data_IF_960222916436
#
_entry.id   IF_960222916436
#
_cell.length_a   1.000
_cell.length_b   1.000
_cell.length_c   1.000
_cell.angle_alpha   90.00
_cell.angle_beta   90.00
_cell.angle_gamma   90.00
#
_symmetry.space_group_name_H-M   'P 1'
#
loop_
_entity.id
_entity.type
_entity.pdbx_description
1 polymer ?
#
# COMPACT_ATOMS: atom_id res chain seq x y z
N UNK A 1 43.67 -61.99 -11.88
CA UNK A 1 42.40 -61.57 -12.87
C UNK A 1 41.23 -61.95 -12.36
N UNK A 2 40.36 -61.10 -12.01
CA UNK A 2 38.97 -61.26 -12.22
C UNK A 2 37.71 -60.12 -12.98
N UNK A 3 37.51 -60.53 -13.98
CA UNK A 3 36.44 -59.93 -14.53
C UNK A 3 35.15 -60.12 -14.24
N UNK A 4 35.06 -58.85 -13.72
CA UNK A 4 33.39 -58.64 -13.47
C UNK A 4 32.43 -57.75 -14.48
N UNK A 5 31.58 -58.56 -15.20
CA UNK A 5 30.76 -57.78 -16.31
C UNK A 5 29.82 -57.20 -15.36
N UNK A 6 29.34 -55.71 -15.79
CA UNK A 6 28.80 -54.96 -15.88
C UNK A 6 27.76 -55.17 -16.44
N UNK A 7 25.96 -56.05 -16.59
CA UNK A 7 25.25 -55.63 -16.79
C UNK A 7 24.59 -54.15 -16.83
N UNK A 8 24.57 -53.36 -17.60
CA UNK A 8 23.44 -52.06 -18.13
C UNK A 8 22.11 -52.28 -18.14
N UNK A 9 21.61 -52.02 -17.01
CA UNK A 9 19.89 -52.74 -17.43
C UNK A 9 19.84 -51.24 -17.44
N UNK A 10 19.04 -51.17 -18.64
CA UNK A 10 18.81 -49.33 -19.42
C UNK A 10 17.10 -49.58 -19.13
N UNK A 11 16.89 -49.19 -17.74
CA UNK A 11 15.02 -48.90 -17.69
C UNK A 11 14.34 -48.07 -18.67
N UNK A 12 13.58 -49.18 -19.39
CA UNK A 12 12.62 -48.44 -20.32
C UNK A 12 11.16 -47.09 -19.91
N UNK A 13 12.00 -45.80 -20.52
CA UNK A 13 11.58 -44.42 -20.37
C UNK A 13 9.62 -44.42 -20.09
N UNK A 14 9.02 -44.60 -19.54
CA UNK A 14 7.32 -44.63 -19.66
C UNK A 14 7.10 -43.71 -21.23
N UNK A 15 5.88 -43.79 -21.48
CA UNK A 15 5.30 -43.53 -22.85
C UNK A 15 4.74 -42.08 -22.10
N UNK A 16 5.03 -41.03 -22.88
CA UNK A 16 4.80 -39.80 -22.93
C UNK A 16 3.58 -39.72 -23.41
N UNK A 17 2.64 -39.33 -22.07
CA UNK A 17 1.17 -38.93 -22.63
C UNK A 17 0.73 -38.34 -23.53
N UNK A 18 -0.30 -38.22 -24.34
CA UNK A 18 -0.52 -36.56 -25.25
C UNK A 18 -1.42 -36.38 -23.78
N UNK A 19 -1.12 -34.43 -24.19
CA UNK A 19 -1.60 -33.71 -23.30
C UNK A 19 -2.83 -32.97 -24.50
N UNK A 20 -3.85 -33.15 -23.53
CA UNK A 20 -5.01 -32.37 -23.96
C UNK A 20 -5.08 -31.13 -24.41
N UNK A 21 -4.97 -30.77 -24.80
CA UNK A 21 -5.53 -28.93 -24.91
C UNK A 21 -7.06 -28.45 -25.47
N UNK A 22 -7.21 -27.85 -24.68
CA UNK A 22 -8.81 -27.23 -24.51
C UNK A 22 -8.38 -25.57 -25.78
N UNK A 23 -9.00 -25.11 -26.43
CA UNK A 23 -8.78 -23.65 -26.64
C UNK A 23 -10.26 -22.85 -25.95
N UNK A 24 -9.38 -21.79 -25.57
CA UNK A 24 -10.27 -20.69 -24.73
C UNK A 24 -10.08 -19.53 -25.73
N UNK A 25 -10.90 -18.86 -26.43
CA UNK A 25 -10.51 -17.57 -27.38
C UNK A 25 -9.13 -18.15 -28.39
N UNK A 26 -7.98 -16.98 -28.01
CA UNK A 26 -6.47 -17.32 -28.77
C UNK A 26 -5.68 -18.38 -27.92
N UNK A 27 -6.06 -18.33 -26.89
CA UNK A 27 -5.35 -19.39 -25.90
C UNK A 27 -5.46 -20.88 -25.93
N UNK A 28 -4.66 -21.09 -26.19
CA UNK A 28 -4.67 -22.99 -25.60
C UNK A 28 -4.40 -23.22 -24.14
N UNK A 29 -5.22 -23.86 -23.49
CA UNK A 29 -5.30 -24.51 -22.42
C UNK A 29 -4.81 -25.81 -22.20
N UNK A 30 -3.75 -26.14 -21.31
CA UNK A 30 -3.74 -27.51 -21.08
C UNK A 30 -5.08 -28.14 -19.92
N UNK A 31 -5.85 -29.05 -20.47
CA UNK A 31 -6.81 -29.75 -19.56
C UNK A 31 -5.98 -30.66 -18.75
N UNK A 32 -6.32 -30.58 -17.58
CA UNK A 32 -5.84 -31.77 -16.93
C UNK A 32 -7.06 -32.70 -16.31
N UNK A 33 -6.66 -34.12 -16.99
CA UNK A 33 -7.96 -34.94 -16.57
C UNK A 33 -7.80 -35.43 -15.30
N UNK A 34 -7.30 -35.31 -14.44
CA UNK A 34 -6.81 -36.07 -13.30
C UNK A 34 -6.98 -34.88 -11.74
N UNK A 35 -7.43 -35.27 -11.20
CA UNK A 35 -7.19 -34.24 -9.75
C UNK A 35 -5.93 -34.59 -8.95
N UNK A 36 -4.98 -35.48 -9.50
CA UNK A 36 -3.81 -35.33 -8.87
C UNK A 36 -2.82 -34.73 -9.49
N UNK A 37 -3.10 -34.38 -11.13
CA UNK A 37 -2.33 -33.34 -11.58
C UNK A 37 -2.99 -32.05 -11.89
N UNK A 38 -2.87 -31.45 -10.39
CA UNK A 38 -2.66 -29.94 -10.06
C UNK A 38 -1.97 -29.04 -10.67
N UNK A 39 -2.32 -27.85 -10.94
CA UNK A 39 -1.34 -26.90 -11.23
C UNK A 39 -0.32 -26.48 -10.50
N UNK A 40 1.18 -26.86 -10.79
CA UNK A 40 2.08 -27.07 -10.20
C UNK A 40 2.76 -25.53 -10.58
N UNK A 41 2.68 -24.64 -10.28
CA UNK A 41 3.49 -23.21 -10.33
C UNK A 41 5.47 -23.57 -10.68
N UNK A 42 5.98 -23.72 -11.32
CA UNK A 42 7.26 -24.46 -11.92
C UNK A 42 8.37 -23.55 -10.89
N UNK A 43 7.82 -21.66 -10.62
CA UNK A 43 8.87 -21.10 -9.50
C UNK A 43 8.28 -21.80 -7.99
N UNK A 44 7.68 -22.66 -7.33
CA UNK A 44 7.20 -22.95 -6.34
C UNK A 44 7.99 -22.20 -5.07
N UNK A 45 8.30 -20.98 -4.96
CA UNK A 45 8.74 -20.54 -3.62
C UNK A 45 8.70 -21.50 -2.70
N UNK A 46 9.24 -22.07 -1.42
CA UNK A 46 8.96 -22.82 -0.31
C UNK A 46 8.62 -21.89 0.79
N UNK A 47 7.67 -21.93 1.15
CA UNK A 47 6.90 -20.90 2.35
C UNK A 47 7.49 -21.34 3.26
N UNK A 48 7.85 -19.90 4.23
CA UNK A 48 8.32 -20.14 5.68
C UNK A 48 7.68 -20.80 6.54
N UNK A 49 7.89 -21.57 7.55
CA UNK A 49 7.05 -22.34 8.64
C UNK A 49 5.58 -21.23 9.01
N UNK A 50 6.24 -20.15 8.79
CA UNK A 50 5.24 -18.80 9.62
C UNK A 50 4.16 -18.53 8.42
N UNK A 51 4.66 -17.93 7.13
CA UNK A 51 3.82 -17.90 5.67
C UNK A 51 3.13 -19.30 5.68
N UNK A 52 3.34 -20.16 5.38
CA UNK A 52 2.74 -21.49 5.14
C UNK A 52 1.58 -21.77 6.76
N UNK A 53 1.43 -21.42 7.89
CA UNK A 53 0.76 -21.15 8.80
C UNK A 53 -0.25 -20.06 8.45
N UNK A 54 0.04 -18.62 8.14
CA UNK A 54 -0.91 -17.94 7.83
C UNK A 54 -1.63 -18.51 6.89
N UNK A 55 -0.84 -18.92 5.67
CA UNK A 55 -2.00 -19.14 4.88
C UNK A 55 -2.81 -20.48 4.68
N UNK A 56 -2.61 -21.25 5.45
CA UNK A 56 -3.54 -22.09 6.27
C UNK A 56 -4.74 -22.00 6.86
N UNK A 57 -3.80 -20.92 7.77
CA UNK A 57 -5.13 -20.11 8.91
C UNK A 57 -6.31 -19.30 7.56
N UNK A 58 -5.97 -18.99 6.86
CA UNK A 58 -6.81 -17.92 6.14
C UNK A 58 -7.62 -19.14 5.03
N UNK A 59 -7.00 -20.63 4.69
CA UNK A 59 -7.39 -21.60 3.93
C UNK A 59 -8.77 -21.96 4.89
N UNK A 60 -8.75 -21.86 6.48
CA UNK A 60 -9.65 -23.00 6.74
C UNK A 60 -10.51 -21.89 7.33
N UNK A 61 -10.43 -21.07 7.40
CA UNK A 61 -11.88 -19.74 7.53
C UNK A 61 -12.83 -20.42 7.41
N UNK A 62 -13.81 -20.65 8.03
CA UNK A 62 -15.53 -21.53 7.55
C UNK A 62 -16.05 -19.91 6.82
N UNK A 63 -16.68 -20.64 5.66
CA UNK A 63 -17.28 -19.39 5.13
C UNK A 63 -18.91 -19.84 5.24
N UNK A 64 -19.79 -18.50 5.94
CA UNK A 64 -20.76 -18.62 6.14
C UNK A 64 -21.31 -18.99 5.20
N UNK A 65 -22.36 -19.59 5.01
CA UNK A 65 -23.43 -19.54 4.21
C UNK A 65 -24.12 -18.71 3.92
N UNK A 66 -23.83 -18.00 2.98
CA UNK A 66 -25.06 -16.90 2.25
C UNK A 66 -24.28 -15.23 2.17
N UNK A 67 -22.78 -15.18 2.54
CA UNK A 67 -22.76 -13.88 1.79
C UNK A 67 -21.40 -14.18 1.29
N UNK A 68 -21.24 -13.76 0.15
CA UNK A 68 -19.85 -13.79 -0.70
C UNK A 68 -18.89 -13.82 0.01
N UNK A 69 -18.26 -15.15 -0.70
CA UNK A 69 -17.40 -15.48 -0.03
C UNK A 69 -16.39 -15.21 0.73
N UNK A 70 -16.10 -14.84 2.05
CA UNK A 70 -15.21 -14.24 2.86
C UNK A 70 -13.81 -14.12 2.82
N UNK A 71 -13.28 -15.63 2.16
CA UNK A 71 -12.25 -15.85 1.28
C UNK A 71 -12.08 -15.10 0.58
N UNK A 72 -12.56 -14.79 -0.59
CA UNK A 72 -12.53 -13.80 -1.62
C UNK A 72 -12.30 -12.18 -1.28
N UNK A 73 -13.01 -12.11 -0.44
CA UNK A 73 -12.84 -10.90 -0.15
C UNK A 73 -11.34 -11.00 0.82
N UNK A 74 -11.29 -11.62 1.71
CA UNK A 74 -9.53 -11.60 2.45
C UNK A 74 -8.49 -11.99 0.84
N UNK A 75 -8.65 -12.30 -0.48
CA UNK A 75 -7.87 -13.09 -1.11
C UNK A 75 -7.99 -11.51 -1.75
N UNK A 76 -9.15 -10.67 -2.05
CA UNK A 76 -8.92 -9.50 -2.68
C UNK A 76 -8.07 -8.52 -1.80
N UNK A 77 -8.14 -8.17 -0.29
CA UNK A 77 -7.48 -7.64 0.67
C UNK A 77 -5.73 -7.70 0.39
N UNK A 78 -5.94 -9.30 0.42
CA UNK A 78 -4.28 -9.49 0.22
C UNK A 78 -3.50 -9.08 -1.05
N UNK A 79 -4.18 -9.01 -2.21
CA UNK A 79 -3.60 -9.25 -3.46
C UNK A 79 -3.83 -7.17 -3.99
N UNK A 80 -4.64 -6.78 -3.00
CA UNK A 80 -4.49 -5.18 -3.17
C UNK A 80 -3.56 -4.61 -2.22
N UNK A 81 -3.43 -5.51 -0.95
CA UNK A 81 -2.33 -5.14 -0.14
C UNK A 81 -0.80 -5.13 -1.03
N UNK A 82 -0.96 -6.54 -1.55
CA UNK A 82 0.42 -6.52 -2.47
C UNK A 82 0.73 -6.32 -2.96
N UNK A 83 -0.23 -5.45 -4.41
CA UNK A 83 -0.46 -4.69 -5.27
C UNK A 83 0.44 -3.42 -4.98
N UNK A 84 -0.29 -2.95 -3.98
CA UNK A 84 -0.22 -1.23 -3.69
C UNK A 84 1.35 -1.50 -2.52
N UNK A 85 1.61 -2.83 -2.09
CA UNK A 85 3.03 -2.49 -1.25
C UNK A 85 4.29 -3.24 -2.20
N UNK A 86 3.98 -3.83 -3.26
CA UNK A 86 5.24 -4.09 -4.19
C UNK A 86 4.95 -2.67 -5.32
N UNK A 87 3.75 -1.85 -5.09
CA UNK A 87 3.93 -0.03 -5.92
C UNK A 87 4.93 0.38 -4.75
N UNK A 88 5.51 -0.25 -3.62
CA UNK A 88 6.51 0.35 -3.15
C UNK A 88 7.78 0.73 -4.10
N UNK A 89 7.95 1.70 -4.84
CA UNK A 89 8.81 2.41 -5.76
C UNK A 89 10.21 2.09 -4.79
N UNK A 90 10.94 1.47 -5.64
CA UNK A 90 12.30 1.19 -4.94
C UNK A 90 13.15 2.39 -4.83
N UNK A 91 12.48 3.52 -4.64
CA UNK A 91 13.31 4.94 -4.66
C UNK A 91 13.04 4.83 -2.79
N UNK A 92 14.15 6.07 -2.75
CA UNK A 92 14.04 6.62 -1.64
C UNK A 92 12.88 7.36 -1.72
N UNK A 93 11.67 7.15 -0.66
CA UNK A 93 10.54 8.29 -0.99
C UNK A 93 11.11 8.95 0.46
N UNK A 94 10.78 9.68 0.30
CA UNK A 94 10.83 11.95 1.05
C UNK A 94 9.56 11.06 1.78
N UNK A 95 9.60 11.73 3.22
CA UNK A 95 8.31 11.59 3.85
C UNK A 95 7.34 13.15 4.04
N UNK A 96 8.64 14.03 3.90
CA UNK A 96 7.83 15.47 3.50
C UNK A 96 9.15 15.81 2.85
N UNK A 97 8.66 17.40 2.19
CA UNK A 97 9.14 17.66 1.50
C UNK A 97 9.20 19.62 1.75
N UNK A 98 10.36 20.48 1.27
CA UNK A 98 10.51 21.71 1.55
C UNK A 98 10.50 22.29 0.52
N UNK A 99 9.41 23.03 0.28
CA UNK A 99 9.50 24.09 -0.78
C UNK A 99 10.14 25.77 0.07
N UNK A 100 11.04 26.16 -0.92
CA UNK A 100 11.62 27.78 -0.73
C UNK A 100 11.22 28.50 -1.23
N UNK A 101 10.45 28.47 -2.13
CA UNK A 101 10.03 29.52 -3.31
C UNK A 101 8.80 29.60 -3.46
N UNK A 102 8.01 31.13 -3.93
CA UNK A 102 6.58 31.42 -4.30
C UNK A 102 5.63 31.35 -2.99
N UNK A 103 5.00 31.60 -3.55
CA UNK A 103 2.98 31.78 -2.00
C UNK A 103 3.14 31.04 -1.25
N UNK A 104 3.74 29.43 -1.19
CA UNK A 104 3.67 28.71 -0.44
C UNK A 104 4.90 27.76 -0.10
N UNK A 105 5.76 28.78 0.07
CA UNK A 105 6.93 28.38 0.52
C UNK A 105 6.89 27.77 1.93
N UNK A 106 7.43 26.88 2.24
CA UNK A 106 7.24 26.43 3.26
C UNK A 106 7.28 24.03 3.15
N UNK A 107 6.67 23.71 4.24
CA UNK A 107 6.93 21.87 3.79
C UNK A 107 5.35 21.56 4.00
N UNK A 108 5.73 20.27 3.48
CA UNK A 108 4.52 19.70 2.13
C UNK A 108 4.45 18.33 2.97
N UNK A 109 3.79 18.02 3.03
CA UNK A 109 3.34 16.36 3.19
C UNK A 109 3.69 15.57 2.21
N UNK A 110 2.93 15.80 1.06
CA UNK A 110 3.13 14.78 -0.06
C UNK A 110 3.91 15.19 -1.41
N UNK A 111 4.24 14.39 -2.42
CA UNK A 111 4.99 15.27 -3.43
C UNK A 111 4.22 15.94 -4.48
N UNK A 112 3.00 15.48 -4.63
CA UNK A 112 1.82 15.95 -5.44
C UNK A 112 1.68 17.28 -5.31
N UNK A 113 1.51 17.56 -3.74
CA UNK A 113 1.28 19.28 -3.76
C UNK A 113 2.77 20.16 -4.09
N UNK A 114 3.79 19.51 -3.84
CA UNK A 114 4.83 20.63 -4.55
C UNK A 114 5.06 20.25 -5.75
N UNK A 115 4.45 19.30 -6.42
CA UNK A 115 4.85 18.94 -8.11
C UNK A 115 3.67 20.43 -9.04
N UNK A 116 2.54 20.58 -8.22
CA UNK A 116 1.55 21.22 -8.86
C UNK A 116 2.40 23.19 -8.43
N UNK A 117 3.04 22.79 -7.66
CA UNK A 117 2.77 24.70 -6.89
C UNK A 117 4.44 24.64 -7.50
N UNK A 118 5.79 23.85 -8.09
CA UNK A 118 6.90 24.19 -8.37
C UNK A 118 6.48 24.89 -10.55
N UNK A 119 5.31 24.41 -10.79
CA UNK A 119 5.16 24.19 -12.03
C UNK A 119 4.27 26.20 -12.27
N UNK A 120 3.71 26.08 -11.49
CA UNK A 120 3.85 28.07 -11.64
C UNK A 120 4.49 29.04 -10.90
N UNK A 121 6.03 28.63 -10.75
CA UNK A 121 7.09 29.20 -10.11
C UNK A 121 8.16 28.87 -11.05
N UNK A 122 8.73 30.19 -11.77
CA UNK A 122 9.66 29.81 -12.49
C UNK A 122 11.01 29.99 -11.54
N UNK A 123 12.01 28.70 -11.75
CA UNK A 123 13.43 28.65 -10.73
C UNK A 123 12.84 27.95 -9.52
N UNK A 124 11.44 27.05 -9.26
CA UNK A 124 11.09 26.80 -8.16
C UNK A 124 12.45 25.74 -7.38
N UNK A 125 12.67 26.36 -6.48
CA UNK A 125 13.90 25.61 -5.03
C UNK A 125 13.03 24.76 -4.22
N UNK A 126 12.99 23.62 -3.85
CA UNK A 126 12.67 22.44 -3.08
C UNK A 126 13.71 21.13 -2.86
N UNK A 127 13.22 20.42 -1.87
CA UNK A 127 13.88 19.34 -1.52
C UNK A 127 13.17 18.50 -0.22
N UNK A 128 13.51 17.08 -0.87
CA UNK A 128 13.29 15.84 -0.02
C UNK A 128 13.49 15.66 0.98
N UNK A 129 12.80 16.03 2.22
CA UNK A 129 13.26 15.06 3.82
C UNK A 129 12.58 13.80 4.29
N UNK A 130 13.23 12.93 4.94
CA UNK A 130 12.36 12.00 5.48
C UNK A 130 12.05 11.96 7.06
N UNK A 131 12.74 13.01 7.66
CA UNK A 131 12.24 13.40 9.19
C UNK A 131 11.74 15.13 8.68
N UNK A 132 10.22 15.09 9.27
CA UNK A 132 9.59 16.33 9.31
C UNK A 132 10.11 17.16 9.99
N UNK A 133 11.18 16.94 11.20
CA UNK A 133 12.06 17.59 12.07
C UNK A 133 12.86 18.26 11.37
N UNK A 134 13.50 17.45 10.62
CA UNK A 134 14.88 18.15 9.32
C UNK A 134 14.17 19.29 8.28
N UNK A 135 13.08 19.12 7.62
CA UNK A 135 12.58 19.68 6.94
C UNK A 135 12.16 21.17 7.59
N UNK A 136 11.83 21.02 8.62
CA UNK A 136 11.25 22.23 9.32
C UNK A 136 12.21 23.06 9.74
N UNK A 137 13.50 22.71 10.48
CA UNK A 137 14.54 23.30 10.31
C UNK A 137 14.87 23.89 9.23
N UNK A 138 15.64 23.27 8.21
CA UNK A 138 15.54 23.85 6.68
C UNK A 138 15.17 24.79 6.45
N UNK A 139 13.53 24.93 6.16
CA UNK A 139 12.69 26.20 5.99
C UNK A 139 13.10 26.91 7.32
N UNK A 140 13.14 26.96 8.53
CA UNK A 140 13.61 28.03 9.39
C UNK A 140 14.76 28.94 8.92
N UNK A 141 15.55 27.97 8.58
CA UNK A 141 17.16 28.08 8.60
C UNK A 141 17.04 29.06 6.91
N UNK A 142 16.16 29.11 6.51
CA UNK A 142 15.92 29.55 4.57
C UNK A 142 14.81 30.85 4.83
N UNK A 143 13.76 30.36 5.08
CA UNK A 143 12.72 30.84 5.13
C UNK A 143 12.50 31.90 6.19
N UNK A 144 13.12 31.84 7.68
CA UNK A 144 12.67 32.54 8.61
C UNK A 144 11.54 31.51 9.47
N UNK A 145 11.75 32.31 10.72
CA UNK A 145 10.35 31.63 11.73
C UNK A 145 8.53 31.45 10.90
N UNK A 146 8.62 32.26 9.59
CA UNK A 146 7.18 32.63 9.20
C UNK A 146 7.12 32.16 8.24
N UNK A 147 6.42 30.39 7.59
CA UNK A 147 6.59 29.61 6.66
C UNK A 147 5.24 29.04 6.61
N UNK A 148 4.70 28.28 5.55
CA UNK A 148 3.57 27.92 4.96
C UNK A 148 3.57 26.45 5.65
N UNK A 149 2.59 25.50 5.94
CA UNK A 149 2.79 24.40 6.30
C UNK A 149 1.69 23.62 5.91
N UNK A 150 1.71 22.82 5.14
CA UNK A 150 0.21 22.23 4.16
C UNK A 150 -0.36 21.81 5.49
N UNK A 151 -1.70 21.38 4.84
CA UNK A 151 -3.12 20.68 5.68
C UNK A 151 -2.49 19.03 5.72
N UNK A 152 -1.51 18.34 4.58
CA UNK A 152 -1.27 17.44 4.65
C UNK A 152 -0.21 16.84 5.85
N UNK A 153 0.84 17.62 5.78
CA UNK A 153 1.75 17.31 6.82
C UNK A 153 1.16 17.87 8.38
N UNK A 154 -0.04 18.89 8.68
CA UNK A 154 -0.71 18.76 10.28
C UNK A 154 -1.37 17.96 10.53
N UNK A 155 -2.02 17.19 9.43
CA UNK A 155 -2.49 15.48 9.67
C UNK A 155 -1.65 14.90 10.21
N UNK A 156 -0.40 14.55 9.12
CA UNK A 156 0.22 13.99 9.54
C UNK A 156 1.15 13.43 11.16
N UNK A 157 1.57 15.32 11.50
CA UNK A 157 1.67 15.57 12.74
C UNK A 157 0.50 14.76 13.97
N UNK A 158 -0.77 15.22 13.70
CA UNK A 158 -1.89 14.67 14.67
C UNK A 158 -1.90 13.12 14.95
N UNK A 159 -1.49 12.53 13.70
CA UNK A 159 -1.22 11.10 13.67
C UNK A 159 -0.20 10.36 14.26
N UNK A 160 1.02 10.84 14.22
CA UNK A 160 2.15 10.43 14.66
C UNK A 160 1.71 10.51 16.52
N UNK A 161 1.37 11.61 16.87
CA UNK A 161 0.77 11.61 18.26
C UNK A 161 -0.19 10.93 18.38
N UNK A 162 -0.91 10.48 17.75
CA UNK A 162 -2.43 9.76 17.82
C UNK A 162 -2.26 8.01 18.47
N UNK A 163 -1.04 7.32 18.69
CA UNK A 163 -0.99 6.02 19.65
C UNK A 163 -1.35 6.76 21.48
N UNK A 164 -2.27 7.57 21.76
CA UNK A 164 -2.43 7.66 22.88
C UNK A 164 -3.56 8.88 22.58
N UNK A 165 -4.63 8.57 22.74
CA UNK A 165 -6.03 9.73 23.01
C UNK A 165 -7.09 9.48 22.53
N UNK A 166 -7.79 8.74 23.58
CA UNK A 166 -9.35 8.22 22.95
C UNK A 166 -10.24 9.67 23.09
N UNK A 167 -10.83 9.19 22.07
CA UNK A 167 -12.09 10.20 21.41
C UNK A 167 -12.65 11.08 23.14
N UNK A 168 -12.82 12.54 23.25
CA UNK A 168 -14.21 12.86 23.59
C UNK A 168 -14.73 13.88 22.63
N UNK A 169 -15.45 13.79 21.81
CA UNK A 169 -16.49 14.88 21.16
C UNK A 169 -17.04 15.79 22.38
N UNK A 170 -16.51 16.94 22.33
CA UNK A 170 -17.32 18.29 22.68
C UNK A 170 -17.77 18.84 21.54
N UNK A 171 -18.86 19.14 21.90
CA UNK A 171 -19.94 20.01 21.19
C UNK A 171 -19.51 21.36 21.95
N UNK A 172 -19.23 22.70 21.35
CA UNK A 172 -19.19 23.89 21.39
C UNK A 172 -20.68 24.49 20.87
N UNK A 173 -21.17 24.98 21.50
CA UNK A 173 -22.97 25.74 21.04
C UNK A 173 -21.92 26.83 20.79
N UNK A 174 -22.19 27.41 19.94
CA UNK A 174 -21.78 29.43 19.77
C UNK A 174 -23.34 29.93 20.28
N UNK A 175 -22.57 30.48 20.83
CA UNK A 175 -23.93 32.28 21.02
C UNK A 175 -23.95 33.22 19.79
N UNK A 176 -25.14 33.44 19.65
CA UNK A 176 -25.04 35.29 18.93
C UNK A 176 -26.07 35.81 19.66
N UNK A 177 -26.03 37.52 20.23
CA UNK A 177 -26.39 38.14 20.76
C UNK A 177 -27.34 38.82 19.57
N UNK A 178 -28.02 39.59 20.18
CA UNK A 178 -28.13 40.76 19.47
C UNK A 178 -29.48 40.84 18.52
N UNK A 179 -30.23 41.45 19.11
CA UNK A 179 -31.49 42.30 17.89
C UNK A 179 -32.19 43.49 19.08
N UNK A 180 -31.76 44.74 18.81
CA UNK A 180 -32.54 45.77 19.49
C UNK A 180 -34.06 45.90 19.48
N UNK A 181 -34.84 46.14 20.57
CA UNK A 181 -36.39 46.41 20.47
C UNK A 181 -36.47 47.63 21.51
N UNK A 182 -36.79 48.61 20.84
CA UNK A 182 -36.89 49.79 21.90
C UNK A 182 -38.53 50.33 22.58
N UNK A 183 -38.68 50.44 23.96
CA UNK A 183 -40.08 50.56 24.74
C UNK A 183 -40.51 51.80 23.72
N UNK A 184 -42.15 51.90 23.59
CA UNK A 184 -42.82 53.14 23.20
C UNK A 184 -43.13 53.69 24.61
N UNK A 185 -43.10 54.41 25.27
CA UNK A 185 -43.86 55.07 26.39
C UNK A 185 -45.07 55.98 25.61
N UNK A 186 -46.46 56.62 25.79
CA UNK A 186 -47.31 57.07 25.43
C UNK A 186 -48.30 56.54 25.31
#
# INVERSE_FOLDING_TARGET
>A
MSHRNKLTITRPQPPKRKKQLMTFGDIDLQVFSNVKEQYIDPDRKKLDAIQQCLVDNIWNIPTPTGTGSTKVCIYKSLINYFVTAAVKPAGKKFSCYALFTGDFAGVHGDWSEVSHLIQTVESAQYKGYYSSEEALEACRKVLGPNFYISASMKRKAIQDEGIEGHTQSSKEDSESESSKTVPKVA
#
